data_IF_805066675071
#
_entry.id   IF_805066675071
#
_cell.length_a   1.000
_cell.length_b   1.000
_cell.length_c   1.000
_cell.angle_alpha   90.00
_cell.angle_beta   90.00
_cell.angle_gamma   90.00
#
_symmetry.space_group_name_H-M   'P 1'
#
loop_
_entity.id
_entity.type
_entity.pdbx_description
1 polymer ?
#
# COMPACT_ATOMS: atom_id res chain seq x y z
N UNK A 1 20.21 -100.21 -53.81
CA UNK A 1 20.14 -99.55 -52.52
C UNK A 1 20.88 -98.34 -52.42
N UNK A 2 20.59 -96.92 -52.59
CA UNK A 2 21.04 -96.19 -52.53
C UNK A 2 20.47 -94.86 -52.62
N UNK A 3 19.35 -94.77 -52.55
CA UNK A 3 18.48 -93.63 -52.77
C UNK A 3 18.29 -93.00 -51.13
N UNK A 4 18.63 -93.75 -50.73
CA UNK A 4 18.42 -93.12 -48.78
C UNK A 4 19.08 -92.60 -48.35
N UNK A 5 20.39 -92.19 -48.82
CA UNK A 5 21.81 -91.26 -48.34
C UNK A 5 22.08 -89.96 -48.53
N UNK A 6 21.50 -89.58 -49.82
CA UNK A 6 21.11 -88.14 -50.38
C UNK A 6 20.20 -87.47 -49.34
N UNK A 7 19.07 -87.99 -48.60
CA UNK A 7 18.09 -86.92 -48.27
C UNK A 7 18.97 -86.52 -47.04
N UNK A 8 19.81 -87.32 -46.04
CA UNK A 8 20.63 -86.76 -44.93
C UNK A 8 21.67 -85.98 -45.07
N UNK A 9 21.95 -85.39 -45.91
CA UNK A 9 22.97 -84.39 -46.23
C UNK A 9 22.53 -82.83 -46.49
N UNK A 10 21.26 -82.75 -47.21
CA UNK A 10 20.60 -81.58 -47.05
C UNK A 10 20.55 -80.88 -46.28
N UNK A 11 19.60 -81.57 -44.85
CA UNK A 11 18.79 -81.34 -44.08
C UNK A 11 20.03 -80.71 -43.17
N UNK A 12 21.21 -81.25 -42.75
CA UNK A 12 22.17 -81.00 -42.30
C UNK A 12 23.19 -79.66 -42.82
N UNK A 13 22.66 -78.92 -44.12
CA UNK A 13 22.75 -77.39 -44.38
C UNK A 13 22.51 -76.20 -43.41
N UNK A 14 20.68 -76.32 -44.00
CA UNK A 14 19.84 -75.78 -43.24
C UNK A 14 20.06 -75.35 -41.89
N UNK A 15 19.73 -76.47 -40.70
CA UNK A 15 20.47 -76.59 -39.52
C UNK A 15 21.74 -75.71 -39.32
N UNK A 16 22.76 -75.78 -40.10
CA UNK A 16 24.22 -75.14 -39.79
C UNK A 16 24.22 -73.63 -40.12
N UNK A 17 23.31 -73.48 -41.08
CA UNK A 17 23.10 -71.89 -41.00
C UNK A 17 22.14 -71.13 -40.43
N UNK A 18 21.24 -72.00 -39.67
CA UNK A 18 20.02 -71.51 -38.19
C UNK A 18 20.94 -72.05 -36.91
N UNK A 19 22.27 -72.43 -36.37
CA UNK A 19 22.99 -71.96 -35.74
C UNK A 19 24.03 -70.98 -35.40
N UNK A 20 24.18 -70.35 -36.78
CA UNK A 20 25.11 -69.36 -36.93
C UNK A 20 24.24 -68.36 -36.88
N UNK A 21 23.15 -68.27 -37.29
CA UNK A 21 22.13 -66.88 -36.70
C UNK A 21 21.60 -67.11 -35.83
N UNK A 22 21.49 -68.07 -35.06
CA UNK A 22 21.39 -68.02 -33.40
C UNK A 22 22.50 -67.64 -33.16
N UNK A 23 23.94 -68.36 -33.34
CA UNK A 23 25.03 -67.78 -32.40
C UNK A 23 25.06 -66.42 -32.88
N UNK A 24 25.37 -65.78 -33.76
CA UNK A 24 24.59 -64.36 -34.07
C UNK A 24 24.13 -63.57 -33.22
N UNK A 25 22.58 -63.98 -33.33
CA UNK A 25 22.26 -63.18 -32.41
C UNK A 25 22.24 -63.38 -30.86
N UNK A 26 22.48 -64.05 -29.92
CA UNK A 26 23.12 -64.65 -28.91
C UNK A 26 24.19 -63.61 -28.52
N UNK A 27 25.32 -63.65 -29.67
CA UNK A 27 26.72 -62.95 -29.04
C UNK A 27 25.64 -61.39 -29.13
N UNK A 28 24.73 -60.66 -29.98
CA UNK A 28 24.05 -59.26 -30.26
C UNK A 28 23.21 -59.42 -29.30
N UNK A 29 22.38 -60.31 -28.25
CA UNK A 29 22.02 -60.12 -27.21
C UNK A 29 22.64 -59.84 -26.21
N UNK A 30 23.58 -60.32 -26.06
CA UNK A 30 24.60 -60.19 -24.75
C UNK A 30 25.67 -59.08 -24.91
N UNK A 31 25.75 -58.62 -26.32
CA UNK A 31 25.92 -57.44 -26.22
C UNK A 31 25.13 -55.82 -26.05
N UNK A 32 23.54 -56.23 -25.97
CA UNK A 32 22.66 -55.35 -25.84
C UNK A 32 22.63 -55.22 -24.10
N UNK A 33 22.68 -56.64 -23.69
CA UNK A 33 22.08 -57.25 -22.19
C UNK A 33 23.41 -56.31 -21.59
N UNK A 34 24.57 -56.23 -21.89
CA UNK A 34 26.08 -55.55 -21.50
C UNK A 34 25.87 -54.04 -21.46
N UNK A 35 25.52 -53.79 -22.54
CA UNK A 35 24.83 -52.03 -22.71
C UNK A 35 23.96 -51.15 -22.00
N UNK A 36 22.65 -52.31 -22.13
CA UNK A 36 21.75 -52.06 -20.74
C UNK A 36 21.92 -52.02 -19.24
N UNK A 37 23.00 -53.26 -19.39
CA UNK A 37 23.58 -52.87 -17.60
C UNK A 37 24.56 -51.66 -17.08
N UNK A 38 25.54 -51.93 -18.52
CA UNK A 38 25.94 -50.28 -17.98
C UNK A 38 25.66 -49.07 -18.12
N UNK A 39 24.23 -48.76 -18.92
CA UNK A 39 23.69 -47.65 -19.18
C UNK A 39 22.49 -47.22 -17.59
N UNK A 40 21.92 -48.63 -17.23
CA UNK A 40 21.49 -49.16 -15.86
C UNK A 40 22.36 -48.27 -14.69
N UNK A 41 23.65 -48.32 -14.97
CA UNK A 41 24.64 -48.02 -14.15
C UNK A 41 25.24 -46.69 -14.08
N UNK A 42 24.98 -46.20 -15.08
CA UNK A 42 25.50 -44.61 -15.37
C UNK A 42 23.73 -44.10 -14.90
N UNK A 43 22.98 -44.46 -15.56
CA UNK A 43 21.81 -43.50 -14.77
C UNK A 43 21.14 -43.20 -13.30
N UNK A 44 21.85 -45.04 -12.77
CA UNK A 44 21.90 -45.04 -11.13
C UNK A 44 23.04 -43.43 -10.72
N UNK A 45 24.35 -43.73 -11.09
CA UNK A 45 25.26 -42.97 -10.25
C UNK A 45 24.69 -41.11 -10.94
N UNK A 46 24.69 -41.09 -12.01
CA UNK A 46 23.93 -39.77 -12.47
C UNK A 46 22.68 -39.52 -11.30
N UNK A 47 21.87 -40.55 -11.01
CA UNK A 47 20.65 -39.92 -9.79
C UNK A 47 21.25 -39.85 -8.91
N UNK A 48 22.13 -40.67 -8.30
CA UNK A 48 22.89 -40.23 -6.98
C UNK A 48 23.47 -38.68 -6.73
N UNK A 49 24.30 -37.96 -7.87
CA UNK A 49 25.04 -37.27 -7.89
C UNK A 49 24.03 -35.97 -8.11
N UNK A 50 22.72 -36.12 -9.13
CA UNK A 50 21.72 -34.84 -9.05
C UNK A 50 21.25 -34.59 -7.75
N UNK A 51 20.78 -36.05 -6.72
CA UNK A 51 20.59 -36.28 -5.70
C UNK A 51 21.21 -35.52 -4.62
N UNK A 52 21.97 -35.76 -4.73
CA UNK A 52 23.27 -35.45 -3.64
C UNK A 52 23.47 -33.40 -4.28
N UNK A 53 23.56 -33.13 -5.49
CA UNK A 53 23.36 -31.64 -5.96
C UNK A 53 21.88 -30.85 -5.36
N UNK A 54 21.12 -31.84 -5.41
CA UNK A 54 19.47 -30.98 -4.93
C UNK A 54 19.38 -31.18 -3.53
N UNK A 55 19.91 -31.72 -2.51
CA UNK A 55 20.39 -32.02 -1.01
C UNK A 55 21.59 -30.35 -0.95
N UNK A 56 22.27 -30.51 -1.50
CA UNK A 56 23.36 -29.05 -1.59
C UNK A 56 22.48 -27.82 -1.74
N UNK A 57 21.74 -28.08 -3.08
CA UNK A 57 21.54 -26.70 -2.84
C UNK A 57 20.26 -26.48 -1.79
N UNK A 58 19.54 -27.52 -1.10
CA UNK A 58 18.24 -27.44 -0.61
C UNK A 58 18.93 -26.68 0.94
N UNK A 59 19.78 -27.47 1.60
CA UNK A 59 20.72 -26.68 2.89
C UNK A 59 20.99 -25.21 2.41
N UNK A 60 21.66 -24.79 1.48
CA UNK A 60 22.29 -23.77 0.97
C UNK A 60 21.31 -22.50 1.07
N UNK A 61 19.71 -23.18 0.35
CA UNK A 61 18.29 -22.41 0.29
C UNK A 61 18.11 -21.75 1.84
N UNK A 62 18.30 -23.15 2.77
CA UNK A 62 18.04 -22.66 3.93
C UNK A 62 18.09 -22.05 4.80
N UNK A 63 19.96 -22.30 4.21
CA UNK A 63 21.16 -20.83 5.50
C UNK A 63 20.59 -19.62 4.58
N UNK A 64 20.59 -19.84 3.64
CA UNK A 64 19.97 -17.84 3.09
C UNK A 64 19.08 -17.22 3.57
N UNK A 65 17.91 -18.33 3.49
CA UNK A 65 16.41 -17.88 4.71
C UNK A 65 16.67 -17.66 5.46
N UNK A 66 17.61 -18.27 6.40
CA UNK A 66 17.57 -17.79 8.02
C UNK A 66 18.66 -16.82 8.12
N UNK A 67 19.75 -16.87 7.00
CA UNK A 67 20.50 -15.62 6.84
C UNK A 67 19.72 -13.90 6.54
N UNK A 68 18.35 -14.40 6.31
CA UNK A 68 17.84 -13.08 5.89
C UNK A 68 16.68 -12.63 6.86
N UNK A 69 16.74 -14.00 7.31
CA UNK A 69 14.61 -13.81 8.11
C UNK A 69 15.54 -13.65 9.89
N UNK A 70 16.45 -13.79 10.17
CA UNK A 70 16.97 -13.18 11.61
C UNK A 70 17.48 -12.14 11.96
N UNK A 71 18.03 -10.79 10.63
CA UNK A 71 18.22 -9.72 11.10
C UNK A 71 16.86 -8.82 11.13
N UNK A 72 15.90 -9.48 9.86
CA UNK A 72 14.43 -8.57 9.92
C UNK A 72 13.73 -9.39 10.99
N UNK A 73 13.56 -10.16 11.85
CA UNK A 73 13.38 -10.38 13.14
C UNK A 73 13.96 -9.47 14.64
N UNK A 74 15.12 -9.02 13.88
CA UNK A 74 16.26 -8.34 15.06
C UNK A 74 15.24 -7.07 14.95
N UNK A 75 15.48 -6.92 13.62
CA UNK A 75 14.91 -5.32 13.34
C UNK A 75 13.90 -4.68 13.96
N UNK A 76 12.59 -6.08 13.64
CA UNK A 76 11.34 -5.85 14.23
C UNK A 76 11.25 -5.88 15.80
N UNK A 77 11.91 -7.01 16.27
CA UNK A 77 12.11 -6.52 17.65
C UNK A 77 12.64 -4.99 18.16
N UNK A 78 13.64 -5.17 17.80
CA UNK A 78 14.09 -3.19 17.68
C UNK A 78 13.35 -2.24 17.57
N UNK A 79 12.57 -2.46 16.73
CA UNK A 79 11.54 -1.43 16.14
C UNK A 79 10.59 -1.08 17.05
N UNK A 80 9.58 -2.54 17.85
CA UNK A 80 8.57 -2.25 18.33
C UNK A 80 9.05 -1.79 19.65
N UNK A 81 10.68 -2.02 19.94
CA UNK A 81 11.05 -1.50 21.77
C UNK A 81 11.16 -0.12 21.33
N UNK A 82 11.62 0.32 20.54
CA UNK A 82 11.78 1.65 20.26
C UNK A 82 10.41 2.75 19.96
N UNK A 83 9.31 1.92 19.44
CA UNK A 83 8.10 2.48 19.69
C UNK A 83 7.44 2.50 20.55
N UNK A 84 7.38 1.39 21.71
CA UNK A 84 7.50 1.22 22.77
C UNK A 84 7.79 2.40 23.78
N UNK A 85 9.39 2.65 23.57
CA UNK A 85 9.99 3.72 24.70
C UNK A 85 9.24 4.91 23.91
N UNK A 86 8.71 5.45 22.52
CA UNK A 86 8.29 6.66 22.15
C UNK A 86 7.08 6.94 22.57
N UNK A 87 6.13 5.26 22.93
CA UNK A 87 4.87 6.16 23.31
C UNK A 87 5.07 6.52 24.82
N UNK A 88 5.82 5.79 25.75
CA UNK A 88 5.92 5.97 26.92
C UNK A 88 6.61 7.80 27.24
N UNK A 89 7.52 8.04 25.89
CA UNK A 89 8.04 9.53 25.99
C UNK A 89 6.36 10.31 25.66
N UNK A 90 5.71 10.18 24.94
CA UNK A 90 4.86 11.05 23.80
C UNK A 90 3.61 11.07 25.61
N UNK A 91 3.66 9.82 26.35
CA UNK A 91 2.65 9.79 27.48
C UNK A 91 3.36 10.79 28.87
N UNK A 92 4.37 10.64 28.75
CA UNK A 92 5.23 11.47 29.93
C UNK A 92 4.89 13.20 29.37
N UNK A 93 4.99 13.55 28.52
CA UNK A 93 5.11 14.56 27.48
C UNK A 93 3.89 15.79 27.60
N UNK A 94 2.74 14.78 27.23
CA UNK A 94 1.26 15.12 27.39
C UNK A 94 0.90 15.01 28.79
N UNK A 95 1.19 14.41 29.95
CA UNK A 95 1.81 14.97 31.11
C UNK A 95 2.15 16.18 31.50
N UNK A 96 3.32 16.66 31.15
CA UNK A 96 4.17 17.79 31.17
C UNK A 96 3.67 18.85 30.88
N UNK A 97 2.48 18.70 29.78
CA UNK A 97 1.53 19.60 29.09
C UNK A 97 0.56 19.69 30.12
N UNK A 98 -0.75 19.03 30.34
CA UNK A 98 -1.46 19.29 31.28
C UNK A 98 -0.83 20.10 32.40
N UNK A 99 0.44 19.35 33.09
CA UNK A 99 1.01 20.14 34.22
C UNK A 99 1.15 21.59 34.16
N UNK A 100 1.96 22.35 32.76
CA UNK A 100 2.20 24.08 32.63
C UNK A 100 0.99 24.38 32.39
N UNK A 101 -0.30 23.79 31.35
CA UNK A 101 -1.48 24.11 31.27
C UNK A 101 -2.26 25.14 32.74
N UNK A 102 -2.00 24.23 33.61
CA UNK A 102 -2.81 24.21 34.45
C UNK A 102 -2.06 25.44 35.35
N UNK A 103 -0.52 25.40 35.05
CA UNK A 103 0.30 26.15 36.50
C UNK A 103 0.29 27.75 35.40
N UNK A 104 0.23 27.70 33.80
CA UNK A 104 -0.25 28.64 33.49
C UNK A 104 -1.56 29.35 33.87
N UNK A 105 -2.80 28.70 33.78
CA UNK A 105 -4.44 29.08 34.25
C UNK A 105 -3.95 29.23 35.40
N UNK A 106 -3.76 28.85 36.52
CA UNK A 106 -3.35 29.65 37.84
C UNK A 106 -2.99 30.61 37.89
N UNK A 107 -1.74 31.10 37.11
CA UNK A 107 -0.99 32.04 36.75
C UNK A 107 -2.04 33.29 36.49
N UNK A 108 -2.29 32.83 35.45
CA UNK A 108 -3.17 33.79 34.84
C UNK A 108 -4.68 34.34 35.56
N UNK A 109 -5.26 33.53 36.51
CA UNK A 109 -6.40 33.79 37.64
C UNK A 109 -5.70 34.63 38.90
N UNK A 110 -4.62 34.32 38.88
CA UNK A 110 -3.55 35.12 40.37
C UNK A 110 -3.51 36.84 39.60
N UNK A 111 -3.16 36.52 38.60
CA UNK A 111 -2.88 37.90 38.11
C UNK A 111 -4.40 38.64 37.46
N UNK A 112 -5.10 38.62 37.05
CA UNK A 112 -6.86 38.52 36.86
C UNK A 112 -7.32 39.43 38.32
N UNK A 113 -6.98 38.41 39.13
CA UNK A 113 -7.19 38.81 40.90
C UNK A 113 -6.39 39.82 40.99
N UNK A 114 -5.70 39.88 40.93
CA UNK A 114 -4.41 41.23 42.00
C UNK A 114 -5.00 42.38 40.65
N UNK A 115 -5.09 42.05 39.68
CA UNK A 115 -5.60 43.62 38.80
C UNK A 115 -6.67 44.42 39.17
N UNK A 116 -7.47 42.96 39.28
CA UNK A 116 -8.84 43.59 39.31
C UNK A 116 -9.29 44.24 40.94
N UNK A 117 -8.55 43.88 42.16
CA UNK A 117 -7.78 44.70 43.30
C UNK A 117 -7.54 45.30 43.16
N UNK A 118 -6.11 46.16 42.50
CA UNK A 118 -5.27 46.83 42.18
C UNK A 118 -6.69 48.18 41.80
N UNK A 119 -7.18 47.95 40.78
CA UNK A 119 -8.47 48.39 40.03
C UNK A 119 -9.63 48.79 41.07
N UNK A 120 -10.04 48.33 41.83
CA UNK A 120 -10.47 48.60 43.09
C UNK A 120 -10.51 49.33 44.05
N UNK A 121 -9.25 49.41 44.15
CA UNK A 121 -8.08 50.45 45.08
C UNK A 121 -8.51 51.94 44.46
N UNK A 122 -7.81 51.73 43.16
CA UNK A 122 -7.76 53.21 42.05
C UNK A 122 -9.37 53.93 42.14
N UNK A 123 -10.07 52.90 41.69
CA UNK A 123 -11.41 53.45 41.37
C UNK A 123 -12.01 54.17 42.64
N UNK A 124 -11.52 53.60 44.15
CA UNK A 124 -11.82 54.01 45.44
C UNK A 124 -11.04 55.70 46.24
N UNK A 125 -9.85 55.82 45.45
CA UNK A 125 -9.30 56.68 45.28
C UNK A 125 -9.77 57.51 45.08
N UNK A 126 -9.77 57.74 43.33
CA UNK A 126 -10.78 58.36 42.97
C UNK A 126 -11.76 59.16 43.05
N UNK A 127 -12.86 58.37 43.50
CA UNK A 127 -14.18 59.01 44.26
C UNK A 127 -13.82 59.50 45.71
N UNK A 128 -12.83 59.56 46.37
CA UNK A 128 -12.39 60.35 47.20
C UNK A 128 -11.69 61.81 46.99
N UNK A 129 -11.28 62.16 45.67
CA UNK A 129 -10.90 63.03 45.26
C UNK A 129 -12.04 63.80 44.70
N UNK A 130 -13.11 63.44 43.71
CA UNK A 130 -14.32 63.41 43.23
C UNK A 130 -15.67 64.24 44.06
N UNK A 131 -15.00 64.09 45.30
CA UNK A 131 -16.02 64.88 46.24
C UNK A 131 -15.93 66.31 45.80
N UNK A 132 -16.96 67.23 45.78
CA UNK A 132 -16.42 68.98 45.59
C UNK A 132 -16.22 69.12 47.19
N UNK A 133 -16.34 70.47 47.01
CA UNK A 133 -15.89 71.51 47.92
C UNK A 133 -17.44 71.98 48.65
N UNK A 134 -17.80 72.00 49.67
CA UNK A 134 -19.16 72.32 50.34
C UNK A 134 -19.67 73.97 50.17
N UNK A 135 -20.87 74.21 49.91
CA UNK A 135 -21.18 75.34 49.44
C UNK A 135 -21.43 76.24 50.52
N UNK A 136 -21.31 77.95 50.32
CA UNK A 136 -21.40 78.75 51.56
C UNK A 136 -23.50 78.97 51.37
N UNK A 137 -24.11 79.34 52.77
CA UNK A 137 -25.34 79.40 53.12
C UNK A 137 -26.55 80.65 52.25
N UNK A 138 -27.61 80.56 51.68
CA UNK A 138 -27.96 81.35 51.07
C UNK A 138 -28.98 82.19 51.67
N UNK A 139 -29.35 83.99 51.08
CA UNK A 139 -30.95 84.29 51.45
C UNK A 139 -31.42 84.85 50.31
N UNK A 140 -32.77 84.86 49.70
CA UNK A 140 -33.66 84.12 49.15
C UNK A 140 -34.31 84.55 47.63
N UNK A 141 -35.19 83.92 47.66
CA UNK A 141 -35.98 83.57 45.93
C UNK A 141 -36.42 84.53 45.48
N UNK A 142 -37.51 84.74 44.53
CA UNK A 142 -38.00 83.92 43.48
C UNK A 142 -38.09 83.96 42.42
N UNK A 143 -38.91 82.97 41.52
CA UNK A 143 -39.71 82.92 40.30
C UNK A 143 -38.60 82.40 38.98
N UNK A 144 -38.77 81.30 38.25
CA UNK A 144 -39.80 80.48 37.49
C UNK A 144 -39.83 79.18 37.17
N UNK A 145 -41.27 78.68 37.11
CA UNK A 145 -41.45 77.58 36.66
C UNK A 145 -40.57 76.75 35.44
N UNK A 146 -40.18 75.55 35.85
CA UNK A 146 -41.30 74.15 36.07
C UNK A 146 -40.83 72.96 34.87
N UNK A 147 -41.68 71.95 35.21
CA UNK A 147 -41.92 70.73 34.95
C UNK A 147 -40.34 70.13 33.92
N UNK A 148 -39.92 68.87 35.11
CA UNK A 148 -40.08 67.55 34.69
C UNK A 148 -41.40 66.77 34.29
N UNK A 149 -41.66 65.79 33.91
CA UNK A 149 -40.76 64.62 34.31
C UNK A 149 -39.93 63.35 33.19
N UNK A 150 -39.59 62.47 34.18
CA UNK A 150 -39.81 60.99 33.79
C UNK A 150 -39.89 59.65 32.74
N UNK A 151 -39.02 58.96 32.25
CA UNK A 151 -38.58 58.05 33.69
C UNK A 151 -38.00 57.06 32.89
N UNK A 152 -36.98 56.02 33.69
CA UNK A 152 -37.36 54.65 33.78
C UNK A 152 -36.54 53.86 32.96
N UNK A 153 -35.42 53.48 32.85
CA UNK A 153 -35.40 51.89 33.18
C UNK A 153 -36.45 50.71 32.62
N UNK A 154 -35.72 49.71 32.14
CA UNK A 154 -34.60 48.91 32.56
C UNK A 154 -34.89 47.72 31.97
N UNK A 155 -33.77 46.70 31.88
CA UNK A 155 -33.80 45.07 31.86
C UNK A 155 -33.57 44.76 29.92
N UNK A 156 -32.24 44.21 29.78
CA UNK A 156 -32.29 42.72 30.53
C UNK A 156 -31.96 41.66 29.11
N UNK A 157 -30.63 41.55 28.87
CA UNK A 157 -29.88 40.23 28.64
C UNK A 157 -30.62 39.53 26.88
N UNK A 158 -29.71 39.05 26.19
CA UNK A 158 -29.21 37.79 25.99
C UNK A 158 -28.11 37.65 24.38
N UNK A 159 -27.48 36.69 24.76
CA UNK A 159 -26.77 36.56 23.54
C UNK A 159 -27.35 36.03 22.26
N UNK A 160 -26.88 36.15 21.03
CA UNK A 160 -26.33 34.99 19.85
C UNK A 160 -25.89 35.67 18.69
N UNK A 161 -24.83 35.57 18.08
CA UNK A 161 -23.70 35.23 16.96
C UNK A 161 -24.68 34.63 16.22
N UNK A 162 -24.67 35.33 15.14
CA UNK A 162 -25.82 34.64 14.05
C UNK A 162 -25.27 34.96 12.36
N UNK A 163 -24.08 33.91 11.62
CA UNK A 163 -23.89 33.50 10.44
C UNK A 163 -25.06 33.34 9.61
N UNK A 164 -25.37 34.01 8.73
CA UNK A 164 -26.28 33.97 7.81
C UNK A 164 -25.23 33.79 6.25
N UNK A 165 -24.93 33.10 5.37
CA UNK A 165 -25.55 31.81 5.08
C UNK A 165 -27.09 32.18 4.22
N UNK A 166 -27.00 32.85 3.58
CA UNK A 166 -27.92 33.28 1.83
C UNK A 166 -27.90 31.54 0.87
N UNK A 167 -28.60 30.65 0.89
CA UNK A 167 -28.86 29.70 0.36
C UNK A 167 -30.80 30.17 -0.21
N UNK A 168 -30.81 30.06 -1.25
CA UNK A 168 -32.24 29.09 -2.15
C UNK A 168 -32.04 29.25 -3.70
N UNK A 169 -32.95 28.42 -4.34
CA UNK A 169 -32.98 26.88 -4.28
C UNK A 169 -32.79 26.17 -5.64
N UNK A 170 -32.69 24.76 -5.15
CA UNK A 170 -32.97 23.31 -5.32
C UNK A 170 -33.25 23.43 -6.82
N UNK A 171 -32.34 22.51 -7.79
CA UNK A 171 -33.66 21.33 -8.46
C UNK A 171 -32.42 20.09 -8.02
N UNK A 172 -33.54 19.67 -6.73
CA UNK A 172 -32.93 18.43 -5.70
C UNK A 172 -33.60 17.10 -7.02
N UNK A 173 -32.98 16.71 -7.81
CA UNK A 173 -32.75 15.05 -7.97
C UNK A 173 -31.99 14.28 -6.91
N UNK A 174 -32.94 13.48 -6.45
CA UNK A 174 -32.94 12.56 -5.42
C UNK A 174 -31.33 12.19 -5.22
N UNK A 175 -30.77 11.87 -4.46
CA UNK A 175 -29.74 11.25 -3.51
C UNK A 175 -30.23 9.64 -3.91
N UNK A 176 -30.10 9.47 -5.13
CA UNK A 176 -29.39 8.07 -5.95
C UNK A 176 -27.80 7.69 -5.67
N UNK A 177 -27.70 6.80 -4.75
CA UNK A 177 -26.57 6.39 -4.58
C UNK A 177 -25.48 6.39 -5.86
N UNK A 178 -24.38 7.07 -6.42
CA UNK A 178 -24.31 6.88 -7.69
C UNK A 178 -23.61 5.44 -7.92
N UNK A 179 -24.17 5.07 -8.72
CA UNK A 179 -23.91 3.35 -9.34
C UNK A 179 -22.37 3.11 -9.69
N UNK A 180 -22.05 1.89 -9.50
CA UNK A 180 -20.62 1.41 -9.06
C UNK A 180 -20.18 1.94 -10.76
N UNK A 181 -20.90 1.57 -11.39
CA UNK A 181 -20.47 2.14 -12.81
C UNK A 181 -19.91 3.78 -13.13
N UNK A 182 -20.81 4.46 -12.55
CA UNK A 182 -20.89 6.19 -12.98
C UNK A 182 -19.79 6.13 -11.47
N UNK A 183 -19.36 5.44 -10.60
CA UNK A 183 -18.12 5.89 -9.45
C UNK A 183 -17.00 5.69 -10.42
N UNK A 184 -16.79 4.39 -11.12
CA UNK A 184 -16.08 3.84 -11.54
C UNK A 184 -15.31 5.37 -13.28
N UNK A 185 -16.56 5.52 -14.17
CA UNK A 185 -16.05 6.98 -14.98
C UNK A 185 -15.71 7.72 -14.26
N UNK A 186 -16.29 8.60 -13.04
CA UNK A 186 -15.76 9.34 -12.29
C UNK A 186 -14.06 9.13 -12.25
N UNK A 187 -13.78 8.11 -11.99
CA UNK A 187 -12.45 7.68 -11.31
C UNK A 187 -11.48 7.93 -12.49
N UNK A 188 -12.01 7.01 -13.25
CA UNK A 188 -11.21 7.06 -15.00
C UNK A 188 -11.21 8.71 -15.46
N UNK A 189 -12.08 9.46 -15.57
CA UNK A 189 -12.40 11.08 -15.96
C UNK A 189 -10.91 11.32 -15.14
N UNK A 190 -11.02 11.42 -13.73
CA UNK A 190 -9.83 11.78 -12.97
C UNK A 190 -8.46 11.32 -13.15
N UNK A 191 -8.65 10.43 -13.55
CA UNK A 191 -7.10 9.50 -13.77
C UNK A 191 -6.88 10.36 -14.81
N UNK A 192 -7.48 10.89 -16.27
CA UNK A 192 -7.24 11.27 -17.49
C UNK A 192 -6.56 12.73 -17.35
N UNK A 193 -7.00 13.37 -16.13
CA UNK A 193 -7.28 14.57 -16.25
C UNK A 193 -5.73 14.90 -15.48
N UNK A 194 -5.29 13.69 -14.89
CA UNK A 194 -3.67 13.73 -13.80
C UNK A 194 -4.59 13.96 -12.69
N UNK A 195 -5.67 13.77 -11.98
CA UNK A 195 -5.68 14.55 -10.38
C UNK A 195 -5.54 13.08 -9.96
N UNK A 196 -4.62 12.20 -9.86
CA UNK A 196 -4.43 11.24 -9.02
C UNK A 196 -5.10 10.74 -7.50
N UNK A 197 -5.02 11.90 -6.49
CA UNK A 197 -5.57 11.88 -5.42
C UNK A 197 -6.86 11.59 -5.38
N UNK A 198 -7.54 12.44 -6.41
CA UNK A 198 -9.09 12.49 -6.46
C UNK A 198 -9.22 10.65 -7.47
N UNK A 199 -8.81 10.58 -7.97
CA UNK A 199 -8.88 8.90 -8.87
C UNK A 199 -8.55 7.85 -7.82
N UNK A 200 -7.36 7.87 -7.08
CA UNK A 200 -6.80 6.79 -5.92
C UNK A 200 -8.41 6.58 -5.38
N UNK A 201 -8.58 7.74 -4.71
CA UNK A 201 -10.20 7.85 -3.65
C UNK A 201 -11.54 7.14 -4.35
N UNK A 202 -11.70 7.44 -6.25
CA UNK A 202 -12.78 6.75 -6.37
C UNK A 202 -12.50 5.60 -6.48
N UNK A 203 -10.86 5.33 -7.08
CA UNK A 203 -11.02 3.59 -7.81
C UNK A 203 -11.24 3.23 -6.56
N UNK A 204 -10.63 3.12 -5.46
CA UNK A 204 -10.75 2.95 -4.11
C UNK A 204 -12.64 2.13 -3.55
N UNK A 205 -12.99 3.70 -3.87
CA UNK A 205 -14.68 3.39 -3.80
C UNK A 205 -15.83 2.50 -4.30
N UNK A 206 -15.22 2.33 -5.71
CA UNK A 206 -15.96 1.77 -6.52
C UNK A 206 -14.98 0.09 -6.20
N UNK A 207 -14.02 -0.32 -5.85
CA UNK A 207 -13.47 -1.68 -5.58
C UNK A 207 -14.37 -2.15 -4.11
N UNK A 208 -14.66 -1.27 -3.22
CA UNK A 208 -15.35 -1.80 -2.19
C UNK A 208 -16.77 -1.41 -2.77
N UNK A 209 -17.65 -1.04 -3.57
CA UNK A 209 -18.56 -1.42 -3.85
C UNK A 209 -18.79 -2.36 -4.81
N UNK A 210 -17.81 -2.66 -6.10
CA UNK A 210 -18.44 -3.69 -7.25
C UNK A 210 -16.81 -4.46 -7.32
N UNK A 211 -16.78 -5.49 -6.04
CA UNK A 211 -15.35 -6.01 -5.75
C UNK A 211 -15.51 -7.25 -7.13
N UNK A 212 -16.58 -7.38 -7.39
CA UNK A 212 -16.81 -8.92 -8.73
C UNK A 212 -18.02 -7.68 -9.49
N UNK A 213 -17.25 -6.19 -10.39
CA UNK A 213 -17.80 -5.89 -11.32
C UNK A 213 -17.21 -5.96 -12.68
N UNK A 214 -17.64 -5.54 -13.86
CA UNK A 214 -17.05 -5.60 -14.80
C UNK A 214 -15.71 -4.56 -15.19
N UNK A 215 -15.32 -3.47 -14.54
CA UNK A 215 -14.85 -2.93 -14.77
C UNK A 215 -13.40 -3.20 -13.87
N UNK A 216 -13.38 -3.81 -12.64
CA UNK A 216 -12.59 -4.58 -11.47
C UNK A 216 -11.22 -4.34 -12.09
N UNK A 217 -10.54 -5.29 -13.00
CA UNK A 217 -9.57 -5.62 -13.75
C UNK A 217 -8.69 -4.05 -14.14
N UNK A 218 -9.59 -3.27 -14.66
CA UNK A 218 -9.51 -2.05 -14.79
C UNK A 218 -9.10 -0.80 -13.76
N UNK A 219 -10.13 -0.95 -12.85
CA UNK A 219 -10.00 -0.18 -11.34
C UNK A 219 -8.86 -0.43 -10.41
N UNK A 220 -8.44 -1.72 -10.65
CA UNK A 220 -7.21 -2.52 -10.04
C UNK A 220 -6.30 -1.53 -10.57
N UNK A 221 -6.26 -1.48 -11.90
CA UNK A 221 -5.04 -0.68 -12.57
C UNK A 221 -5.01 0.32 -12.24
N UNK A 222 -6.15 0.99 -12.65
CA UNK A 222 -6.59 2.51 -12.54
C UNK A 222 -5.90 2.88 -11.10
N UNK A 223 -6.42 2.49 -9.92
CA UNK A 223 -5.67 2.65 -8.69
C UNK A 223 -5.00 2.58 -8.33
N UNK A 224 -3.72 1.47 -9.37
CA UNK A 224 -2.51 1.34 -9.31
C UNK A 224 -1.31 2.74 -10.00
N UNK A 225 -2.15 3.20 -10.98
CA UNK A 225 -1.48 4.24 -11.99
C UNK A 225 -1.77 5.02 -11.31
N UNK A 226 -2.84 5.83 -10.54
CA UNK A 226 -3.32 6.65 -9.19
C UNK A 226 -1.91 6.72 -8.21
N UNK A 227 -1.73 5.81 -7.69
CA UNK A 227 -0.64 5.53 -6.78
C UNK A 227 0.80 5.88 -7.37
N UNK A 228 1.11 5.64 -8.14
CA UNK A 228 2.20 5.59 -9.23
C UNK A 228 2.44 7.00 -9.61
N UNK A 229 0.99 8.10 -9.77
CA UNK A 229 0.70 9.37 -10.56
C UNK A 229 1.22 9.92 -8.98
N UNK A 230 1.15 10.10 -7.77
CA UNK A 230 0.98 10.59 -6.28
C UNK A 230 2.68 9.97 -6.15
N UNK A 231 3.29 9.51 -6.35
CA UNK A 231 4.33 9.01 -6.40
C UNK A 231 4.85 7.81 -5.14
N UNK A 232 3.19 7.37 -4.41
CA UNK A 232 3.65 6.33 -4.39
C UNK A 232 3.76 4.91 -4.51
N UNK A 233 4.98 5.26 -4.76
CA UNK A 233 5.49 3.66 -5.39
C UNK A 233 5.40 2.08 -4.73
N UNK A 234 5.68 2.03 -3.43
CA UNK A 234 5.47 1.13 -2.79
C UNK A 234 4.12 0.49 -2.52
N UNK A 235 3.33 1.43 -2.61
CA UNK A 235 1.71 1.25 -2.37
C UNK A 235 1.10 0.59 -4.14
N UNK A 236 1.77 0.96 -4.74
CA UNK A 236 1.45 1.03 -6.18
C UNK A 236 2.24 -0.26 -6.99
N UNK A 237 3.28 -1.34 -6.50
CA UNK A 237 3.82 -1.81 -6.77
C UNK A 237 3.06 -2.91 -6.12
N UNK A 238 1.91 -3.08 -4.88
CA UNK A 238 1.33 -3.59 -4.17
C UNK A 238 -0.22 -4.10 -5.10
N UNK A 239 -0.78 -2.54 -5.54
CA UNK A 239 -1.65 -2.82 -6.14
C UNK A 239 -1.93 -4.06 -7.64
N UNK A 240 -0.67 -3.17 -8.09
CA UNK A 240 -0.14 -4.03 -9.84
C UNK A 240 -0.12 -5.66 -9.13
N UNK A 241 0.61 -5.75 -8.03
CA UNK A 241 1.01 -7.17 -8.09
C UNK A 241 -0.28 -7.86 -7.79
N UNK A 242 -1.34 -7.33 -6.98
CA UNK A 242 -3.06 -7.54 -6.99
C UNK A 242 -3.36 -8.15 -7.92
N UNK A 243 -3.42 -6.93 -8.49
CA UNK A 243 -3.91 -7.13 -10.09
C UNK A 243 -3.56 -8.71 -10.69
N UNK A 244 -2.39 -8.70 -10.80
CA UNK A 244 -1.63 -9.91 -11.47
C UNK A 244 -1.95 -11.14 -10.75
N UNK A 245 -1.86 -11.02 -9.47
CA UNK A 245 -2.69 -12.21 -8.48
C UNK A 245 -3.48 -12.45 -8.92
N UNK A 246 -4.59 -11.16 -8.80
CA UNK A 246 -6.17 -11.86 -8.94
C UNK A 246 -6.84 -11.89 -10.21
N UNK A 247 -5.86 -11.85 -11.33
CA UNK A 247 -6.15 -12.01 -12.51
C UNK A 247 -5.04 -12.34 -13.58
N UNK A 248 -4.99 -13.03 -13.47
CA UNK A 248 -3.75 -13.63 -14.49
C UNK A 248 -4.00 -14.06 -15.84
N UNK A 249 -5.16 -13.60 -16.17
CA UNK A 249 -5.64 -14.04 -17.56
C UNK A 249 -5.65 -12.77 -18.55
N UNK A 250 -5.34 -11.69 -17.36
CA UNK A 250 -5.77 -10.14 -18.02
C UNK A 250 -4.82 -9.36 -19.42
N UNK A 251 -5.47 -9.10 -19.89
CA UNK A 251 -4.71 -8.11 -20.76
C UNK A 251 -3.58 -7.15 -20.70
N UNK A 252 -4.01 -6.86 -19.08
CA UNK A 252 -3.30 -5.69 -18.60
C UNK A 252 -1.81 -6.29 -17.82
N UNK A 253 -1.45 -7.36 -18.00
CA UNK A 253 -0.76 -7.54 -17.05
C UNK A 253 0.63 -7.53 -18.03
N UNK A 254 0.74 -7.48 -18.85
CA UNK A 254 1.82 -7.10 -19.47
C UNK A 254 2.02 -5.35 -19.01
N UNK A 255 1.03 -4.83 -19.43
CA UNK A 255 1.30 -3.49 -18.27
C UNK A 255 1.39 -3.29 -17.26
N UNK A 256 0.73 -3.71 -16.77
CA UNK A 256 0.76 -3.57 -14.69
C UNK A 256 2.65 -4.18 -14.13
N UNK A 257 2.83 -5.41 -14.90
CA UNK A 257 4.15 -5.48 -14.51
C UNK A 257 5.08 -4.57 -15.21
N UNK A 258 4.98 -3.87 -16.16
CA UNK A 258 6.08 -3.61 -16.35
C UNK A 258 5.65 -1.87 -15.68
N UNK A 259 4.64 -1.57 -15.52
CA UNK A 259 4.35 -0.09 -14.58
C UNK A 259 5.45 -0.44 -12.74
N UNK A 260 4.78 -1.90 -12.72
CA UNK A 260 5.61 -2.23 -11.26
C UNK A 260 7.01 -2.16 -11.38
N UNK A 261 7.46 -2.59 -12.83
CA UNK A 261 8.91 -2.51 -12.61
C UNK A 261 9.42 -0.70 -12.46
N UNK A 262 8.90 -0.05 -13.04
CA UNK A 262 8.88 1.38 -13.17
C UNK A 262 9.07 1.81 -12.10
N UNK A 263 7.73 1.18 -11.11
CA UNK A 263 7.89 1.52 -9.37
C UNK A 263 9.18 1.38 -8.52
N UNK A 264 9.55 -0.46 -9.27
CA UNK A 264 11.02 -0.19 -8.47
C UNK A 264 12.14 0.52 -8.97
N UNK A 265 12.37 0.78 -9.88
CA UNK A 265 13.07 1.87 -10.75
C UNK A 265 13.30 3.46 -10.01
N UNK A 266 11.82 3.53 -9.65
CA UNK A 266 11.83 5.10 -8.90
C UNK A 266 12.54 4.60 -7.10
N UNK A 267 12.11 3.80 -7.36
CA UNK A 267 12.52 3.30 -5.46
C UNK A 267 13.73 3.17 -5.73
N UNK A 268 14.89 3.09 -7.01
CA UNK A 268 16.22 2.59 -7.09
C UNK A 268 16.63 0.90 -6.57
N UNK A 269 15.51 0.18 -6.63
CA UNK A 269 15.13 -1.48 -6.54
C UNK A 269 15.64 -1.87 -7.83
N UNK A 270 17.06 -1.46 -8.55
CA UNK A 270 16.94 -2.26 -9.90
C UNK A 270 16.84 -3.09 -9.88
N UNK A 271 17.19 -4.52 -8.62
CA UNK A 271 17.75 -6.14 -9.08
C UNK A 271 15.82 -6.60 -9.20
N UNK A 272 14.92 -5.98 -8.60
CA UNK A 272 13.34 -6.74 -8.62
C UNK A 272 12.91 -6.13 -10.14
N UNK A 273 12.98 -4.61 -10.40
CA UNK A 273 12.71 -4.12 -11.55
C UNK A 273 13.43 -5.21 -12.66
N UNK A 274 14.44 -5.89 -13.03
CA UNK A 274 15.33 -6.25 -13.34
C UNK A 274 14.14 -7.95 -14.16
N UNK A 275 14.25 -8.40 -12.65
CA UNK A 275 13.52 -9.52 -12.43
C UNK A 275 12.14 -9.47 -13.32
N UNK A 276 11.06 -8.51 -13.02
CA UNK A 276 10.08 -7.88 -13.77
C UNK A 276 9.93 -7.75 -15.39
N UNK A 277 10.77 -7.32 -15.78
CA UNK A 277 11.35 -6.61 -16.91
C UNK A 277 11.87 -7.69 -17.73
N UNK A 278 12.82 -8.79 -17.06
CA UNK A 278 12.91 -10.16 -17.89
C UNK A 278 11.55 -10.67 -18.18
N UNK A 279 10.82 -11.33 -16.96
CA UNK A 279 9.42 -12.12 -17.20
C UNK A 279 8.41 -11.35 -18.12
N UNK A 280 8.35 -10.37 -18.40
CA UNK A 280 7.68 -9.58 -19.60
C UNK A 280 8.47 -10.08 -20.58
N UNK A 281 9.53 -10.07 -20.96
CA UNK A 281 10.26 -10.68 -22.05
C UNK A 281 9.70 -12.06 -22.59
N UNK A 282 9.60 -12.92 -21.37
CA UNK A 282 9.93 -14.21 -21.43
C UNK A 282 8.30 -14.86 -21.72
N UNK A 283 7.38 -13.86 -20.60
CA UNK A 283 6.02 -14.42 -20.44
C UNK A 283 5.29 -13.57 -21.78
N UNK A 284 5.67 -12.74 -22.68
CA UNK A 284 4.91 -11.60 -23.13
C UNK A 284 5.92 -11.41 -24.61
N UNK A 285 6.55 -12.10 -25.10
CA UNK A 285 7.74 -12.04 -26.44
C UNK A 285 7.07 -11.12 -27.53
N UNK A 286 5.03 -10.98 -27.71
CA UNK A 286 5.09 -10.15 -29.21
C UNK A 286 4.37 -9.07 -28.27
N UNK A 287 4.25 -8.66 -27.24
CA UNK A 287 4.01 -7.70 -26.47
C UNK A 287 4.32 -6.38 -26.77
N UNK A 288 3.96 -5.14 -26.98
CA UNK A 288 5.03 -4.24 -26.79
C UNK A 288 6.03 -3.47 -25.71
N UNK A 289 5.31 -3.83 -24.48
CA UNK A 289 5.74 -4.20 -23.49
C UNK A 289 7.29 -5.16 -23.38
N UNK A 290 6.96 -6.16 -23.98
CA UNK A 290 8.57 -6.38 -24.19
C UNK A 290 9.42 -6.28 -24.72
N UNK A 291 8.98 -5.11 -25.64
CA UNK A 291 9.96 -4.03 -26.69
C UNK A 291 10.90 -2.94 -25.59
N UNK A 292 9.66 -2.64 -25.07
CA UNK A 292 10.30 -1.75 -24.39
C UNK A 292 10.90 -2.13 -23.04
N UNK A 293 10.48 -3.40 -22.07
CA UNK A 293 11.31 -4.14 -21.05
C UNK A 293 13.14 -4.23 -21.78
N UNK A 294 12.97 -4.92 -22.39
CA UNK A 294 14.05 -4.69 -23.56
C UNK A 294 15.31 -3.64 -23.31
N UNK A 295 14.77 -2.49 -24.05
CA UNK A 295 15.64 -1.10 -23.97
C UNK A 295 15.29 -0.67 -22.53
N UNK A 296 14.51 -1.03 -21.36
CA UNK A 296 14.73 -0.30 -20.47
C UNK A 296 15.92 -1.36 -19.14
N UNK A 297 16.11 -2.49 -19.72
CA UNK A 297 16.97 -3.22 -19.18
C UNK A 297 18.29 -2.92 -19.84
N UNK A 298 18.42 -2.72 -20.67
CA UNK A 298 20.07 -1.77 -21.06
C UNK A 298 20.37 -0.76 -20.90
N UNK A 299 19.24 0.36 -20.26
CA UNK A 299 19.42 1.12 -19.21
C UNK A 299 19.80 1.30 -18.12
N UNK A 300 19.60 0.09 -17.76
CA UNK A 300 19.56 -0.22 -16.32
C UNK A 300 20.58 -0.89 -15.66
#
# INVERSE_FOLDING_TARGET
MWIGLLSLVLTGCAARDDIIILANRTSTLERNLFQLRDSNEETKTAFQETKSALSRRLEQSEKKIDSQLQPVLQNQANSTIQFESLKAEIQILQGRIEVLEHSQKKERAQLTESLSKDLKDLQARLQLLEKPPPPPPPPPTPIDSGAKPEKAKEITREAKEDQKGVKEPVKEKEKTKATPEEIYEDADALLKKQAYEGAKKKFEDYLKKAPKGNNVEEARFGLAESLYGVKEYEEAILAYQKLIKSYPKSKLIPEALYKQALSFINLKDTGSARLLLEKIIKEFPKSSRAKLAHKKLKAL
#
